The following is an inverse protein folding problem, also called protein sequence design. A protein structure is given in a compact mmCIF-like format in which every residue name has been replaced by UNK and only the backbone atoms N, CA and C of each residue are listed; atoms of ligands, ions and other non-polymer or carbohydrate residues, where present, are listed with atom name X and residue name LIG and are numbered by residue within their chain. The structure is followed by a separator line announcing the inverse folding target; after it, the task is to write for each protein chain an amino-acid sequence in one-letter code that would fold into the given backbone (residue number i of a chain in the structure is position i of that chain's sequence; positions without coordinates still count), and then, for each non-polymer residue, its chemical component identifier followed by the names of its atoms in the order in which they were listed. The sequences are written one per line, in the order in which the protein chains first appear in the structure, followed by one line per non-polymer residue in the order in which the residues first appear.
data_IF_300666958062
#
_entry.id   IF_300666958062
#
_cell.length_a   1.000
_cell.length_b   1.000
_cell.length_c   1.000
_cell.angle_alpha   90.00
_cell.angle_beta   90.00
_cell.angle_gamma   90.00
#
_symmetry.space_group_name_H-M   'P 1'
#
loop_
_entity.id
_entity.type
_entity.pdbx_description
1 polymer ?
#
# COMPACT_ATOMS: atom_id res chain seq x y z
N UNK A 1 -47.18 -2.85 -20.63
CA UNK A 1 -47.25 -2.40 -20.08
C UNK A 1 -45.78 -1.13 -19.76
N UNK A 2 -44.64 -2.21 -19.42
CA UNK A 2 -43.59 -1.99 -18.78
C UNK A 2 -42.67 -0.71 -19.66
N UNK A 3 -42.49 -1.21 -21.14
CA UNK A 3 -41.99 -0.51 -21.93
C UNK A 3 -42.61 1.05 -22.16
N UNK A 4 -44.11 0.92 -21.99
CA UNK A 4 -44.75 2.13 -22.25
C UNK A 4 -44.45 3.15 -21.39
N UNK A 5 -44.15 2.74 -20.19
CA UNK A 5 -43.74 3.94 -18.78
C UNK A 5 -42.66 4.27 -18.85
N UNK A 6 -41.48 3.55 -19.47
CA UNK A 6 -39.90 3.79 -19.38
C UNK A 6 -39.89 4.88 -21.00
N UNK A 7 -40.58 4.52 -22.12
CA UNK A 7 -40.39 5.35 -22.85
C UNK A 7 -41.09 7.03 -22.80
N UNK A 8 -41.90 7.10 -22.42
CA UNK A 8 -42.74 8.08 -21.95
C UNK A 8 -42.06 9.11 -20.94
N UNK A 9 -41.38 8.13 -19.94
CA UNK A 9 -40.33 9.28 -18.92
C UNK A 9 -39.16 9.44 -19.32
N UNK A 10 -38.77 8.65 -20.54
CA UNK A 10 -37.32 9.52 -21.26
C UNK A 10 -38.05 10.60 -21.84
N UNK A 11 -38.86 10.45 -23.01
CA UNK A 11 -39.14 11.30 -23.75
C UNK A 11 -39.86 12.57 -22.81
N UNK A 12 -40.48 12.91 -21.82
CA UNK A 12 -40.18 13.76 -20.28
C UNK A 12 -39.17 14.69 -20.38
N UNK A 13 -38.42 13.31 -20.14
CA UNK A 13 -36.74 13.95 -19.03
C UNK A 13 -36.30 14.66 -20.56
N UNK A 14 -36.25 14.32 -21.75
CA UNK A 14 -35.57 14.69 -23.03
C UNK A 14 -36.40 16.07 -23.53
N UNK A 15 -38.01 16.51 -22.94
CA UNK A 15 -38.11 17.22 -23.62
C UNK A 15 -37.89 18.86 -22.30
N UNK A 16 -37.42 18.51 -21.58
CA UNK A 16 -37.59 19.19 -19.89
C UNK A 16 -35.78 19.61 -19.86
N UNK A 17 -34.97 18.67 -20.91
CA UNK A 17 -33.04 18.64 -20.58
C UNK A 17 -32.62 18.70 -21.76
N UNK A 18 -33.33 18.04 -22.90
CA UNK A 18 -32.96 18.26 -24.25
C UNK A 18 -32.63 16.77 -24.54
N UNK A 19 -32.87 16.62 -26.20
CA UNK A 19 -33.08 15.77 -26.78
C UNK A 19 -32.03 14.63 -26.58
N UNK A 20 -30.96 14.40 -26.22
CA UNK A 20 -30.26 13.67 -25.60
C UNK A 20 -30.14 13.73 -24.08
N UNK A 21 -31.35 14.07 -23.38
CA UNK A 21 -30.87 14.17 -21.64
C UNK A 21 -30.93 12.12 -21.11
N UNK A 22 -31.50 11.57 -21.79
CA UNK A 22 -31.94 10.68 -21.52
C UNK A 22 -32.33 9.37 -22.72
N UNK A 23 -31.92 8.35 -22.45
CA UNK A 23 -31.94 7.31 -23.42
C UNK A 23 -33.36 6.38 -22.71
N UNK A 24 -33.82 5.61 -23.09
CA UNK A 24 -34.80 4.76 -23.21
C UNK A 24 -34.21 3.74 -22.37
N UNK A 25 -33.00 2.76 -22.70
CA UNK A 25 -32.40 2.11 -22.62
C UNK A 25 -31.74 2.58 -20.49
N UNK A 26 -31.43 3.15 -20.57
CA UNK A 26 -31.25 3.92 -19.47
C UNK A 26 -31.92 4.34 -18.25
N UNK A 27 -33.27 5.19 -18.72
CA UNK A 27 -34.78 5.02 -17.89
C UNK A 27 -35.11 3.22 -17.75
N UNK A 28 -34.87 2.05 -18.27
CA UNK A 28 -35.31 1.22 -17.98
C UNK A 28 -34.58 0.43 -16.70
N UNK A 29 -33.24 0.61 -16.99
CA UNK A 29 -32.26 0.08 -16.44
C UNK A 29 -32.51 0.50 -14.88
N UNK A 30 -32.54 1.92 -14.62
CA UNK A 30 -33.05 2.90 -13.49
C UNK A 30 -34.34 2.31 -12.89
N UNK A 31 -35.02 2.32 -13.80
CA UNK A 31 -36.56 1.72 -13.19
C UNK A 31 -36.46 0.43 -12.71
N UNK A 32 -35.65 -0.88 -12.89
CA UNK A 32 -35.12 -2.09 -12.51
C UNK A 32 -34.81 -1.86 -11.29
N UNK A 33 -33.70 -1.15 -10.82
CA UNK A 33 -32.92 -0.83 -10.14
C UNK A 33 -33.88 -0.48 -8.65
N UNK A 34 -34.80 0.60 -9.40
CA UNK A 34 -35.41 1.44 -8.36
C UNK A 34 -36.73 0.34 -7.85
N UNK A 35 -37.22 -1.16 -8.63
CA UNK A 35 -37.73 -1.79 -8.59
C UNK A 35 -37.45 -3.21 -7.24
N UNK A 36 -36.18 -3.12 -7.51
CA UNK A 36 -35.38 -3.86 -6.70
C UNK A 36 -34.99 -3.56 -5.34
N UNK A 37 -35.64 -2.32 -5.33
CA UNK A 37 -35.54 -1.57 -3.58
C UNK A 37 -34.26 -0.81 -3.32
N UNK A 38 -32.91 -0.41 -4.55
CA UNK A 38 -32.49 0.13 -4.76
C UNK A 38 -32.19 1.36 -4.99
N UNK A 39 -32.88 2.57 -4.89
CA UNK A 39 -33.30 3.88 -4.48
C UNK A 39 -32.02 4.37 -4.57
N UNK A 40 -30.58 4.06 -4.43
CA UNK A 40 -29.50 4.53 -4.46
C UNK A 40 -29.26 5.16 -6.09
N UNK A 41 -28.79 6.61 -6.11
CA UNK A 41 -28.15 7.50 -7.30
C UNK A 41 -27.06 7.40 -7.85
N UNK A 42 -26.24 6.64 -6.75
CA UNK A 42 -24.78 6.54 -6.65
C UNK A 42 -24.27 5.46 -7.77
N UNK A 43 -23.14 5.65 -8.51
CA UNK A 43 -23.03 4.92 -9.21
C UNK A 43 -22.22 3.18 -8.21
N UNK A 44 -22.50 2.26 -8.98
CA UNK A 44 -21.95 1.38 -7.57
C UNK A 44 -20.52 1.02 -7.96
N UNK A 45 -19.71 0.52 -7.45
CA UNK A 45 -17.97 0.59 -7.51
C UNK A 45 -17.71 -0.46 -8.50
N UNK A 46 -17.29 0.70 -9.16
CA UNK A 46 -17.02 -0.25 -10.56
C UNK A 46 -15.38 -0.60 -10.39
N UNK A 47 -15.71 -2.46 -10.93
CA UNK A 47 -14.04 -2.98 -10.98
C UNK A 47 -13.10 -2.78 -11.48
N UNK A 48 -13.22 -1.50 -11.79
CA UNK A 48 -11.42 -0.51 -11.98
C UNK A 48 -11.06 -1.05 -12.91
N UNK A 49 -9.85 -0.75 -13.27
CA UNK A 49 -8.97 -1.60 -13.95
C UNK A 49 -7.86 -2.88 -13.56
N UNK A 50 -8.01 -4.19 -13.73
CA UNK A 50 -7.48 -5.02 -12.91
C UNK A 50 -5.94 -4.66 -12.41
N UNK A 51 -5.68 -5.25 -11.10
CA UNK A 51 -4.22 -4.61 -11.22
C UNK A 51 -3.40 -5.66 -11.80
N UNK A 52 -1.77 -4.98 -12.48
CA UNK A 52 -1.12 -5.70 -13.05
C UNK A 52 -0.03 -6.09 -12.42
N UNK A 53 0.00 -6.19 -11.12
CA UNK A 53 1.10 -6.37 -10.23
C UNK A 53 0.53 -7.08 -8.98
N UNK A 54 0.49 -8.41 -8.51
CA UNK A 54 -0.05 -8.83 -7.13
C UNK A 54 0.80 -8.29 -5.62
N UNK A 55 -0.17 -7.20 -4.81
CA UNK A 55 0.63 -6.73 -3.89
C UNK A 55 0.92 -8.12 -2.63
N UNK A 56 0.58 -8.80 -2.70
CA UNK A 56 1.51 -9.44 -1.18
C UNK A 56 2.64 -10.27 -2.19
N UNK A 57 2.71 -10.71 -3.45
CA UNK A 57 3.47 -11.38 -4.14
C UNK A 57 5.04 -10.13 -3.83
N UNK A 58 4.17 -8.62 -4.25
CA UNK A 58 5.80 -8.09 -4.18
C UNK A 58 6.58 -7.74 -2.95
N UNK A 59 5.35 -7.80 -1.84
CA UNK A 59 5.67 -8.01 0.00
C UNK A 59 6.50 -8.53 0.13
N UNK A 60 6.37 -9.54 -0.46
CA UNK A 60 7.13 -11.37 -0.01
C UNK A 60 8.40 -10.57 -0.30
N UNK A 61 8.99 -10.14 -1.98
CA UNK A 61 10.14 -9.79 -2.52
C UNK A 61 10.55 -9.28 -1.97
N UNK A 62 10.48 -7.61 -1.10
CA UNK A 62 10.66 -7.06 -0.31
C UNK A 62 11.16 -7.62 0.77
N UNK A 63 10.45 -8.34 1.74
CA UNK A 63 10.73 -8.81 2.75
C UNK A 63 12.19 -9.71 2.50
N UNK A 64 11.81 -10.49 1.70
CA UNK A 64 13.26 -11.46 1.21
C UNK A 64 14.43 -10.54 1.28
N UNK A 65 14.27 -9.80 0.36
CA UNK A 65 15.51 -8.30 -0.07
C UNK A 65 15.08 -6.90 -0.18
N UNK A 66 15.14 -6.21 0.70
CA UNK A 66 14.70 -5.17 1.30
C UNK A 66 15.55 -4.19 0.19
N UNK A 67 16.96 -4.58 -0.31
CA UNK A 67 17.91 -3.94 -0.68
C UNK A 67 17.86 -3.50 -2.72
N UNK A 68 16.88 -4.82 -3.42
CA UNK A 68 16.79 -4.52 -4.55
C UNK A 68 15.74 -3.29 -5.09
N UNK A 69 16.22 -2.74 -6.48
CA UNK A 69 16.19 -1.57 -6.83
C UNK A 69 14.41 -2.01 -7.42
N UNK A 70 13.92 -1.38 -8.23
CA UNK A 70 12.66 -0.91 -9.13
C UNK A 70 12.92 -1.66 -10.32
N UNK A 71 14.33 -1.51 -10.94
CA UNK A 71 14.28 -2.34 -11.94
C UNK A 71 14.58 -4.17 -12.04
N UNK A 72 15.11 -4.53 -10.65
CA UNK A 72 15.19 -5.68 -10.49
C UNK A 72 13.68 -6.54 -10.08
N UNK A 73 12.83 -5.74 -9.20
CA UNK A 73 11.57 -5.92 -8.77
C UNK A 73 10.78 -6.22 -10.67
N UNK A 74 11.03 -5.28 -11.25
CA UNK A 74 10.02 -5.41 -12.58
C UNK A 74 10.58 -6.20 -13.02
N UNK A 75 11.90 -7.11 -13.28
CA UNK A 75 12.54 -8.01 -13.93
C UNK A 75 11.48 -9.26 -13.51
N UNK A 76 11.92 -9.68 -12.31
CA UNK A 76 11.17 -10.60 -11.54
C UNK A 76 9.91 -10.51 -11.51
N UNK A 77 9.13 -9.91 -11.62
CA UNK A 77 7.70 -10.05 -12.22
C UNK A 77 7.38 -9.35 -13.26
N UNK A 78 8.34 -9.87 -14.48
CA UNK A 78 8.08 -9.51 -16.18
C UNK A 78 7.02 -8.39 -16.16
N UNK A 79 7.06 -7.16 -15.46
CA UNK A 79 6.31 -5.99 -15.64
C UNK A 79 7.28 -4.89 -16.02
N UNK A 80 6.85 -3.77 -16.18
CA UNK A 80 7.71 -2.56 -16.35
C UNK A 80 7.93 -1.72 -15.11
N UNK A 81 9.42 -1.41 -15.06
CA UNK A 81 9.40 -0.39 -13.48
C UNK A 81 8.51 0.71 -13.10
N UNK A 82 7.55 1.32 -13.87
CA UNK A 82 6.67 1.74 -13.47
C UNK A 82 5.37 1.36 -12.90
N UNK A 83 5.08 0.20 -13.14
CA UNK A 83 3.87 -0.71 -12.47
C UNK A 83 4.19 -1.14 -10.97
N UNK A 84 5.50 -1.17 -10.81
CA UNK A 84 6.06 -1.56 -9.33
C UNK A 84 6.07 0.00 -8.74
N UNK A 85 5.15 -0.49 -7.86
CA UNK A 85 4.62 1.12 -6.94
C UNK A 85 4.93 0.78 -5.72
N UNK A 86 5.84 0.84 -5.03
CA UNK A 86 5.83 0.64 -3.69
C UNK A 86 5.21 1.48 -2.73
N UNK A 87 5.12 2.36 -3.43
CA UNK A 87 4.12 3.98 -1.99
C UNK A 87 2.90 2.98 -1.91
N UNK A 88 1.93 2.05 -2.80
CA UNK A 88 0.70 1.76 -2.22
C UNK A 88 1.00 0.81 -1.52
N UNK A 89 2.04 -0.36 -0.94
CA UNK A 89 2.70 -0.82 0.30
C UNK A 89 3.36 0.01 1.61
N UNK A 90 3.26 1.53 1.39
CA UNK A 90 3.52 2.24 2.24
C UNK A 90 5.66 2.05 2.36
N UNK A 91 5.66 1.70 1.51
CA UNK A 91 7.05 1.31 1.47
C UNK A 91 7.95 2.41 0.90
N UNK A 92 8.75 3.19 1.50
CA UNK A 92 10.02 4.11 0.89
C UNK A 92 11.43 4.07 0.89
N UNK A 93 11.87 3.91 0.21
CA UNK A 93 13.27 3.73 0.10
C UNK A 93 14.16 4.83 0.98
N UNK A 94 15.09 3.62 1.87
CA UNK A 94 16.19 4.91 2.22
C UNK A 94 17.67 3.66 2.81
N UNK A 95 18.63 4.82 2.59
CA UNK A 95 19.97 4.56 2.23
C UNK A 95 20.26 3.51 3.69
N UNK A 96 21.12 2.57 3.33
CA UNK A 96 21.62 1.76 4.67
C UNK A 96 22.58 2.60 5.75
N UNK A 97 22.13 2.40 6.90
CA UNK A 97 23.53 3.14 7.61
C UNK A 97 24.61 2.35 7.69
N UNK A 98 25.91 3.40 7.51
CA UNK A 98 27.21 3.08 7.73
C UNK A 98 27.78 2.37 8.76
N UNK A 99 28.08 1.29 9.16
CA UNK A 99 28.68 0.32 9.88
C UNK A 99 30.07 0.33 9.87
N UNK A 100 30.50 0.55 11.21
CA UNK A 100 32.46 1.24 11.22
C UNK A 100 33.24 -0.28 11.03
N UNK A 101 32.67 -1.25 11.20
CA UNK A 101 33.43 -2.87 11.30
C UNK A 101 32.44 -3.78 10.85
N UNK A 102 32.51 -4.83 9.94
CA UNK A 102 32.17 -6.21 10.02
C UNK A 102 32.69 -6.74 10.96
N UNK A 103 31.69 -7.30 11.73
CA UNK A 103 32.05 -7.80 13.54
C UNK A 103 31.77 -9.44 13.26
N UNK A 104 32.84 -10.48 13.19
CA UNK A 104 32.62 -11.79 13.41
C UNK A 104 31.68 -12.07 14.74
N UNK A 105 31.26 -13.23 13.95
CA UNK A 105 30.19 -13.36 15.08
C UNK A 105 30.89 -13.88 16.90
N UNK A 106 32.16 -14.10 16.90
CA UNK A 106 32.54 -14.23 18.45
C UNK A 106 32.57 -12.41 18.86
N UNK A 107 33.12 -11.59 17.45
CA UNK A 107 33.15 -10.15 18.23
C UNK A 107 31.66 -9.92 18.79
N UNK A 108 30.49 -10.01 18.10
CA UNK A 108 28.85 -9.75 18.68
C UNK A 108 28.75 -10.65 19.83
N UNK A 109 29.35 -11.82 19.87
CA UNK A 109 28.69 -12.40 21.21
C UNK A 109 29.49 -12.07 22.71
N UNK A 110 30.85 -11.43 22.43
CA UNK A 110 31.70 -10.81 23.05
C UNK A 110 30.96 -9.77 23.98
N UNK A 111 30.44 -8.41 22.40
CA UNK A 111 30.25 -7.40 23.23
C UNK A 111 28.67 -7.54 23.67
N UNK A 112 27.69 -8.50 23.39
CA UNK A 112 26.33 -8.66 24.12
C UNK A 112 26.70 -8.80 25.07
N UNK A 113 27.74 -9.84 25.50
CA UNK A 113 28.27 -10.30 27.32
C UNK A 113 28.90 -9.15 27.70
N UNK A 114 29.99 -8.41 27.34
CA UNK A 114 30.45 -7.46 27.93
C UNK A 114 28.74 -6.10 28.56
N UNK A 115 27.85 -6.17 27.40
CA UNK A 115 26.54 -5.07 27.50
C UNK A 115 25.96 -5.47 28.89
N UNK A 116 25.25 -6.96 28.35
CA UNK A 116 24.68 -7.28 29.73
C UNK A 116 25.18 -7.51 31.17
N UNK A 117 26.66 -7.83 31.60
CA UNK A 117 27.33 -7.23 32.64
C UNK A 117 27.29 -6.00 33.25
N UNK A 118 27.59 -4.99 31.93
CA UNK A 118 27.84 -3.66 32.27
C UNK A 118 26.23 -3.52 32.55
N UNK A 119 25.37 -3.64 31.81
CA UNK A 119 23.82 -3.12 32.66
C UNK A 119 23.02 -4.05 33.91
N UNK A 120 23.88 -5.39 34.09
CA UNK A 120 23.57 -5.53 35.43
C UNK A 120 23.95 -5.05 36.58
N UNK A 121 25.52 -4.41 36.54
CA UNK A 121 25.43 -3.92 37.63
C UNK A 121 25.47 -2.09 37.38
N UNK A 122 24.57 -1.62 36.55
CA UNK A 122 24.24 -0.41 36.37
C UNK A 122 22.79 -0.44 37.37
N UNK A 123 22.27 -1.58 36.82
CA UNK A 123 20.89 -1.58 37.28
C UNK A 123 21.12 -1.59 39.07
N UNK A 124 22.30 -2.17 39.76
CA UNK A 124 22.14 -2.32 40.95
C UNK A 124 22.44 -0.94 41.36
N UNK A 125 23.29 -0.49 40.78
CA UNK A 125 23.83 0.94 41.42
C UNK A 125 24.06 2.20 40.14
N UNK A 126 24.04 3.21 40.08
CA UNK A 126 24.85 3.85 39.37
C UNK A 126 26.27 4.00 39.36
N UNK A 127 26.84 3.59 37.68
CA UNK A 127 28.01 3.24 37.49
C UNK A 127 28.72 4.59 37.13
N UNK A 128 27.58 5.48 36.26
CA UNK A 128 28.48 6.54 35.58
C UNK A 128 29.32 7.59 36.65
N UNK A 129 29.19 8.06 37.76
CA UNK A 129 29.39 8.80 38.80
C UNK A 129 30.87 8.51 38.85
N UNK A 130 31.71 6.92 38.40
CA UNK A 130 33.13 6.39 38.22
C UNK A 130 33.37 6.17 37.73
N UNK A 131 33.04 6.40 36.58
CA UNK A 131 33.40 6.26 34.95
C UNK A 131 34.46 7.21 34.21
N UNK A 132 35.52 7.12 33.93
CA UNK A 132 36.32 8.42 33.71
C UNK A 132 36.36 7.87 31.93
N UNK A 133 36.65 8.33 31.00
CA UNK A 133 36.81 7.80 29.77
C UNK A 133 37.38 8.04 29.02
N UNK A 134 38.42 8.04 28.23
CA UNK A 134 39.76 8.60 27.16
C UNK A 134 39.81 7.95 25.97
N UNK A 135 39.68 8.96 24.62
CA UNK A 135 40.02 8.24 23.24
C UNK A 135 40.93 8.81 22.92
N UNK A 136 41.83 8.65 21.80
CA UNK A 136 42.95 9.50 21.26
C UNK A 136 42.31 9.60 19.68
N UNK A 137 42.91 10.91 19.36
CA UNK A 137 42.32 11.68 18.23
C UNK A 137 43.35 10.86 16.69
#
# INVERSE_FOLDING_TARGET
MELYCTAASSRRICQAFGDSAANERTARQWFQKFRSGDLSLCDKARTGRPQALDDEALQAAIEEDSSQTYGELARQFNTSSQTVNLHRLGKTYRLSKWVPHTLLEVHKQQRVATCLSLLSRYRRASIFNRVLTSDEN
#
